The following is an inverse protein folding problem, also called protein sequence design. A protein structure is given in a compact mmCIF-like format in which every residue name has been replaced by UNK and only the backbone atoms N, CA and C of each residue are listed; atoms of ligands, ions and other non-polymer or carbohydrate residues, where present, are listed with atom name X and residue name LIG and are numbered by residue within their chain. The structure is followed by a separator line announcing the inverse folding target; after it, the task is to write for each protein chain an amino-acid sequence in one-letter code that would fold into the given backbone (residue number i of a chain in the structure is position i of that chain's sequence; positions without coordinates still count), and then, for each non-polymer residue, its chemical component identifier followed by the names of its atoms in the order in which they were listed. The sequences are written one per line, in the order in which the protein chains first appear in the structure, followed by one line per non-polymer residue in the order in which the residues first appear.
data_IF_485488862493
#
_entry.id   IF_485488862493
#
_cell.length_a   1.000
_cell.length_b   1.000
_cell.length_c   1.000
_cell.angle_alpha   90.00
_cell.angle_beta   90.00
_cell.angle_gamma   90.00
#
_symmetry.space_group_name_H-M   'P 1'
#
loop_
_entity.id
_entity.type
_entity.pdbx_description
1 polymer ?
#
# COMPACT_ATOMS: atom_id res chain seq x y z
N UNK A 1 4.97 2.69 -2.85
CA UNK A 1 6.12 2.87 -3.44
C UNK A 1 6.97 3.09 -2.92
N UNK A 2 8.26 3.48 -3.54
CA UNK A 2 9.78 3.29 -2.91
C UNK A 2 9.83 2.06 -1.32
N UNK A 3 9.10 2.08 -0.70
CA UNK A 3 9.31 1.45 0.67
C UNK A 3 8.67 -0.14 0.54
N UNK A 4 8.03 -0.29 -0.63
CA UNK A 4 7.35 -1.58 -0.90
C UNK A 4 6.26 -1.76 0.11
N UNK A 5 5.59 -3.08 0.57
CA UNK A 5 4.43 -3.35 1.67
C UNK A 5 4.99 -4.21 2.46
N UNK A 6 3.88 -4.07 3.38
CA UNK A 6 4.31 -4.71 4.58
C UNK A 6 5.23 -6.39 4.80
N UNK A 7 4.80 -6.58 3.63
CA UNK A 7 5.30 -8.24 3.04
C UNK A 7 6.76 -7.85 3.05
N UNK A 8 7.87 -6.93 2.21
CA UNK A 8 8.47 -6.67 1.65
C UNK A 8 9.88 -6.34 2.98
N UNK A 9 8.94 -5.97 4.04
CA UNK A 9 9.66 -5.61 5.51
C UNK A 9 9.45 -6.54 6.57
N UNK A 10 8.50 -7.63 6.47
CA UNK A 10 8.41 -8.59 7.62
C UNK A 10 9.48 -9.42 7.33
N UNK A 11 10.41 -9.90 7.94
CA UNK A 11 11.10 -10.99 7.80
C UNK A 11 11.31 -11.68 8.75
N UNK A 12 10.96 -12.07 9.94
CA UNK A 12 9.96 -12.92 11.27
C UNK A 12 8.72 -12.62 11.25
N UNK A 13 7.90 -13.98 11.85
CA UNK A 13 6.68 -13.36 12.76
C UNK A 13 6.94 -14.95 13.53
N UNK A 14 6.25 -14.80 14.73
CA UNK A 14 5.10 -15.08 15.83
C UNK A 14 3.65 -15.57 15.87
N UNK A 15 3.33 -16.79 15.85
CA UNK A 15 1.51 -16.66 15.58
C UNK A 15 1.44 -17.55 16.65
N UNK A 16 0.63 -17.58 17.39
CA UNK A 16 -0.24 -18.41 18.28
C UNK A 16 -1.65 -19.38 17.57
N UNK A 17 -1.57 -20.36 17.09
CA UNK A 17 -2.46 -21.06 16.50
C UNK A 17 -4.00 -21.69 16.95
N UNK A 18 -4.79 -22.02 16.60
CA UNK A 18 -5.88 -22.46 17.10
C UNK A 18 -5.71 -23.08 18.27
N UNK A 19 -4.85 -24.11 18.10
CA UNK A 19 -4.37 -24.86 19.36
C UNK A 19 -3.93 -24.64 20.27
N UNK A 20 -3.43 -23.82 20.35
CA UNK A 20 -2.39 -22.76 21.53
C UNK A 20 -0.77 -22.71 21.22
N UNK A 21 -0.58 -23.37 19.75
CA UNK A 21 0.93 -23.89 19.38
C UNK A 21 1.29 -22.75 19.07
N UNK A 22 2.53 -22.07 19.62
CA UNK A 22 3.39 -21.18 18.84
C UNK A 22 4.20 -21.43 17.96
N UNK A 23 4.17 -20.88 16.98
CA UNK A 23 4.85 -20.80 15.34
C UNK A 23 5.58 -19.70 15.01
N UNK A 24 6.56 -20.00 14.85
CA UNK A 24 7.76 -19.48 14.51
C UNK A 24 8.22 -19.74 13.11
N UNK A 25 8.20 -18.06 12.13
CA UNK A 25 8.94 -18.24 10.93
C UNK A 25 10.01 -17.04 11.09
N UNK A 26 10.75 -17.08 10.03
CA UNK A 26 11.81 -16.13 10.06
C UNK A 26 12.69 -16.22 10.99
N UNK A 27 12.92 -14.63 11.20
CA UNK A 27 14.02 -14.15 12.34
C UNK A 27 14.74 -13.10 11.98
N UNK A 28 15.52 -12.47 12.84
CA UNK A 28 16.89 -11.04 12.62
C UNK A 28 17.60 -11.58 11.64
N UNK A 29 17.37 -12.80 10.46
CA UNK A 29 18.20 -13.07 9.43
C UNK A 29 17.51 -12.39 8.53
N UNK A 30 18.41 -11.33 7.53
CA UNK A 30 17.88 -11.27 6.09
C UNK A 30 17.53 -12.55 5.40
N UNK A 31 18.63 -13.28 5.31
CA UNK A 31 18.36 -14.62 4.47
C UNK A 31 17.69 -15.85 5.38
N UNK A 32 16.48 -16.32 4.88
CA UNK A 32 16.03 -17.63 4.89
C UNK A 32 15.23 -18.03 3.32
N UNK A 33 16.25 -19.41 3.81
CA UNK A 33 16.44 -20.38 2.19
C UNK A 33 15.72 -21.66 2.81
N UNK A 34 15.37 -21.69 3.97
CA UNK A 34 14.58 -23.20 4.43
C UNK A 34 13.44 -22.95 4.33
N UNK A 35 12.31 -24.01 4.31
CA UNK A 35 11.21 -24.31 4.34
C UNK A 35 10.08 -23.46 3.50
N UNK A 36 9.03 -23.46 3.74
CA UNK A 36 8.11 -22.52 3.10
C UNK A 36 7.79 -20.85 3.85
N UNK A 37 7.42 -19.66 3.03
CA UNK A 37 7.32 -18.50 3.86
C UNK A 37 6.08 -18.31 4.76
N UNK A 38 6.26 -18.61 5.77
CA UNK A 38 4.38 -18.68 6.46
C UNK A 38 4.25 -17.26 6.68
N UNK A 39 6.00 -16.16 6.72
CA UNK A 39 5.29 -14.73 6.92
C UNK A 39 4.47 -14.23 5.52
N UNK A 40 4.42 -14.91 4.45
CA UNK A 40 3.63 -14.46 3.34
C UNK A 40 2.03 -15.24 3.36
N UNK A 41 2.27 -16.03 4.06
CA UNK A 41 0.88 -17.07 4.41
C UNK A 41 -0.11 -15.77 5.43
N UNK A 42 0.45 -15.57 6.86
CA UNK A 42 -0.26 -15.19 7.54
C UNK A 42 -0.35 -13.73 7.59
N UNK A 43 0.16 -12.85 6.29
CA UNK A 43 0.05 -11.47 6.26
C UNK A 43 -0.92 -11.38 5.33
N UNK A 44 -2.42 -10.60 5.67
CA UNK A 44 -3.12 -10.50 5.34
C UNK A 44 -4.46 -11.68 5.87
N UNK A 45 -4.25 -12.79 6.39
CA UNK A 45 -5.18 -13.51 6.71
C UNK A 45 -5.95 -13.09 7.91
N UNK A 46 -6.19 -11.72 8.28
CA UNK A 46 -6.80 -11.18 9.15
C UNK A 46 -7.34 -11.63 10.08
N UNK A 47 -6.50 -12.55 10.90
CA UNK A 47 -6.30 -13.65 12.23
C UNK A 47 -7.57 -14.59 11.69
N UNK A 48 -7.34 -15.40 10.83
CA UNK A 48 -8.49 -16.44 10.55
C UNK A 48 -7.65 -17.96 10.57
N UNK A 49 -5.99 -17.23 10.68
CA UNK A 49 -5.29 -18.67 10.49
C UNK A 49 -4.94 -18.85 11.66
N UNK A 50 -4.76 -17.69 12.65
CA UNK A 50 -3.60 -17.41 13.76
C UNK A 50 -3.74 -16.55 14.06
N UNK A 51 -3.44 -16.07 15.79
CA UNK A 51 -2.75 -14.68 16.16
C UNK A 51 -1.74 -14.30 16.05
N UNK A 52 -1.15 -13.36 15.36
CA UNK A 52 0.11 -13.20 15.38
C UNK A 52 0.15 -11.87 16.57
N UNK A 53 1.44 -12.79 17.17
CA UNK A 53 1.99 -12.45 18.72
C UNK A 53 3.45 -11.99 18.36
N UNK A 54 4.13 -11.41 17.99
CA UNK A 54 5.32 -11.17 17.13
C UNK A 54 5.63 -10.73 16.05
N UNK A 55 6.29 -9.48 15.16
CA UNK A 55 6.70 -9.16 13.91
C UNK A 55 8.07 -8.39 14.03
N UNK A 56 8.63 -9.07 13.23
CA UNK A 56 10.70 -8.59 12.82
C UNK A 56 10.61 -7.86 12.06
N UNK A 57 10.74 -6.74 11.67
CA UNK A 57 11.25 -6.12 10.31
C UNK A 57 12.23 -5.96 10.07
N UNK A 58 13.33 -5.64 8.90
CA UNK A 58 14.56 -5.49 8.49
C UNK A 58 13.74 -3.79 8.92
N UNK A 59 14.79 -2.89 9.09
CA UNK A 59 15.15 -1.65 8.90
C UNK A 59 16.16 -0.82 7.68
N UNK A 60 15.57 0.12 7.44
CA UNK A 60 16.54 1.46 6.44
C UNK A 60 17.04 2.43 7.00
N UNK A 61 18.02 2.83 6.68
CA UNK A 61 18.81 3.97 7.53
C UNK A 61 17.68 4.98 6.68
N UNK A 62 18.09 6.44 7.82
CA UNK A 62 17.05 7.21 7.50
C UNK A 62 18.23 8.10 6.16
N UNK A 63 17.20 8.40 5.26
CA UNK A 63 17.95 9.25 4.16
C UNK A 63 18.40 10.60 4.39
N UNK A 64 19.67 10.91 3.19
CA UNK A 64 20.07 12.18 3.79
C UNK A 64 19.41 12.93 3.32
N UNK A 65 18.62 13.11 2.39
CA UNK A 65 17.44 14.58 1.72
C UNK A 65 16.89 13.55 1.38
N UNK A 66 15.52 14.49 1.37
CA UNK A 66 14.06 14.53 0.99
C UNK A 66 13.46 15.55 -0.02
N UNK A 67 13.34 15.14 -1.02
CA UNK A 67 12.29 16.28 -1.75
C UNK A 67 10.94 15.64 -1.93
N UNK A 68 9.51 16.56 -1.62
CA UNK A 68 8.45 16.58 -2.04
C UNK A 68 7.69 17.74 -3.34
N UNK A 69 7.03 16.93 -3.99
CA UNK A 69 7.13 18.14 -5.34
C UNK A 69 5.43 17.75 -5.44
N UNK A 70 4.74 18.47 -6.08
CA UNK A 70 3.51 17.91 -6.74
C UNK A 70 3.08 19.00 -8.06
N UNK A 71 2.15 18.74 -8.48
CA UNK A 71 1.87 19.04 -9.87
C UNK A 71 0.11 18.92 -9.51
N UNK A 72 -0.45 19.95 -10.22
CA UNK A 72 -2.20 20.11 -10.71
C UNK A 72 -2.65 19.79 -11.86
N UNK A 73 -3.40 19.03 -11.76
CA UNK A 73 -3.95 18.54 -12.99
C UNK A 73 -5.91 19.07 -13.10
N UNK A 74 -6.12 19.39 -14.07
CA UNK A 74 -7.51 19.81 -14.75
C UNK A 74 -8.97 18.53 -14.61
N UNK A 75 -7.88 17.75 -14.53
CA UNK A 75 -9.08 16.38 -15.57
C UNK A 75 -7.77 15.02 -15.12
N UNK A 76 -8.75 14.22 -15.23
CA UNK A 76 -7.83 12.63 -14.40
C UNK A 76 -7.20 12.11 -15.96
N UNK A 77 -7.32 12.63 -16.90
CA UNK A 77 -6.80 11.86 -17.90
C UNK A 77 -5.29 12.62 -18.28
N UNK A 78 -5.28 13.79 -17.74
CA UNK A 78 -3.80 14.50 -18.27
C UNK A 78 -3.27 14.13 -16.76
N UNK A 79 -3.94 13.48 -15.35
CA UNK A 79 -3.07 12.97 -14.16
C UNK A 79 -2.34 11.58 -15.00
N UNK A 80 -3.18 11.16 -15.42
CA UNK A 80 -2.94 9.16 -15.96
C UNK A 80 -1.82 9.30 -17.12
N UNK A 81 -1.70 10.49 -18.11
CA UNK A 81 -1.05 10.42 -19.03
C UNK A 81 0.32 10.75 -18.36
N UNK A 82 0.41 11.68 -17.50
CA UNK A 82 1.51 11.87 -16.14
C UNK A 82 1.96 11.06 -15.18
N UNK A 83 1.18 10.03 -14.78
CA UNK A 83 1.28 9.05 -14.06
C UNK A 83 2.47 8.17 -15.19
N UNK A 84 1.63 7.66 -15.89
CA UNK A 84 2.38 6.94 -17.23
C UNK A 84 3.71 7.11 -17.24
N UNK A 85 4.24 8.78 -17.56
CA UNK A 85 5.31 9.16 -17.82
C UNK A 85 6.54 8.52 -16.67
N UNK A 86 5.84 9.08 -15.33
CA UNK A 86 6.68 8.58 -14.09
C UNK A 86 6.94 7.19 -14.16
N UNK A 87 6.22 6.64 -14.37
CA UNK A 87 6.16 5.00 -14.02
C UNK A 87 7.39 4.44 -15.32
N UNK A 88 6.69 5.17 -16.67
CA UNK A 88 8.34 4.39 -17.74
C UNK A 88 9.76 5.11 -17.36
N UNK A 89 9.78 6.06 -16.66
CA UNK A 89 10.61 6.75 -16.36
C UNK A 89 11.79 6.13 -15.36
N UNK A 90 12.95 6.53 -15.01
CA UNK A 90 14.13 6.12 -14.07
C UNK A 90 14.41 6.62 -12.61
N UNK A 91 12.47 7.14 -12.62
CA UNK A 91 12.60 7.85 -11.08
C UNK A 91 11.85 6.94 -10.53
N UNK A 92 12.81 6.93 -8.81
CA UNK A 92 12.41 6.07 -7.76
C UNK A 92 11.49 6.82 -6.31
N UNK A 93 10.50 7.13 -7.05
CA UNK A 93 9.28 8.15 -6.23
C UNK A 93 9.34 7.11 -4.69
N UNK A 94 9.42 7.50 -3.98
CA UNK A 94 9.25 6.99 -2.30
C UNK A 94 7.59 7.43 -2.05
N UNK A 95 7.03 8.19 -2.75
CA UNK A 95 5.43 8.62 -2.91
C UNK A 95 5.41 8.64 -4.67
N UNK A 96 4.19 8.82 -4.60
CA UNK A 96 3.08 8.98 -6.17
C UNK A 96 1.62 8.82 -5.75
N UNK A 97 0.73 9.50 -4.98
CA UNK A 97 -0.13 9.57 -4.76
C UNK A 97 -0.93 10.63 -5.73
N UNK A 98 -2.17 10.28 -5.96
CA UNK A 98 -3.17 10.99 -6.56
C UNK A 98 -4.02 11.26 -5.62
N UNK A 99 -4.19 12.87 -4.89
CA UNK A 99 -5.29 13.15 -4.41
C UNK A 99 -6.04 14.44 -4.96
N UNK A 100 -7.30 14.62 -4.18
CA UNK A 100 -8.44 15.54 -4.20
C UNK A 100 -9.06 16.09 -3.05
N UNK A 101 -8.95 16.98 -2.22
CA UNK A 101 -9.21 17.26 -0.43
C UNK A 101 -9.81 18.19 -0.98
N UNK A 102 -11.36 18.20 0.32
CA UNK A 102 -11.84 19.30 0.46
C UNK A 102 -12.46 20.17 -1.06
N UNK A 103 -12.48 19.80 -2.23
CA UNK A 103 -12.97 20.19 -3.36
C UNK A 103 -11.88 21.08 -4.05
N UNK A 104 -11.02 20.83 -3.96
CA UNK A 104 -9.70 21.77 -4.34
C UNK A 104 -9.42 20.44 -5.94
N UNK A 105 -8.38 20.75 -6.23
CA UNK A 105 -8.00 20.23 -7.56
C UNK A 105 -7.05 18.83 -7.47
N UNK A 106 -7.46 18.07 -8.57
CA UNK A 106 -6.92 17.11 -8.21
C UNK A 106 -5.24 17.19 -8.56
N UNK A 107 -4.60 16.85 -7.64
CA UNK A 107 -3.32 16.46 -7.60
C UNK A 107 -2.56 15.29 -7.57
N UNK A 108 -1.49 15.56 -7.85
CA UNK A 108 -0.40 14.29 -8.04
C UNK A 108 0.89 14.83 -7.18
N UNK A 109 1.35 14.12 -6.55
CA UNK A 109 2.61 14.03 -5.65
C UNK A 109 3.35 13.10 -5.77
N UNK A 110 4.52 13.61 -6.12
CA UNK A 110 5.47 12.77 -5.80
C UNK A 110 6.41 13.22 -5.09
N UNK A 111 7.39 12.26 -4.43
CA UNK A 111 8.40 12.53 -3.53
C UNK A 111 9.30 11.28 -3.95
N UNK A 112 10.82 12.14 -3.37
CA UNK A 112 11.82 11.14 -3.79
C UNK A 112 12.78 11.52 -2.37
N UNK A 113 13.40 10.16 -1.94
CA UNK A 113 14.50 10.11 -0.73
C UNK A 113 15.29 9.76 -0.78
N UNK A 114 16.74 9.88 -0.22
CA UNK A 114 18.21 9.10 -0.93
C UNK A 114 19.03 10.01 -0.19
N UNK A 115 20.37 9.99 -0.98
CA UNK A 115 21.64 10.50 -1.00
C UNK A 115 21.12 12.05 -1.50
N UNK A 116 22.28 12.96 -1.27
CA UNK A 116 21.67 14.14 -1.66
C UNK A 116 21.72 14.57 -3.23
N UNK A 117 22.75 13.91 -3.98
CA UNK A 117 22.61 13.82 -5.18
C UNK A 117 21.83 13.79 -6.12
N UNK A 118 21.31 12.36 -6.10
CA UNK A 118 20.13 11.97 -6.23
C UNK A 118 18.30 12.09 -5.99
N UNK A 119 18.12 13.38 -5.09
CA UNK A 119 16.83 13.97 -5.04
C UNK A 119 17.55 15.09 -5.81
N UNK A 120 18.70 15.94 -5.47
CA UNK A 120 18.63 16.84 -6.30
C UNK A 120 18.46 16.37 -7.86
N UNK A 121 19.21 15.49 -8.19
CA UNK A 121 18.91 15.06 -9.89
C UNK A 121 17.31 14.72 -9.99
N UNK A 122 16.86 13.74 -9.02
CA UNK A 122 15.48 13.48 -9.71
C UNK A 122 14.41 14.54 -9.12
N UNK A 123 14.72 15.46 -8.42
CA UNK A 123 13.80 16.33 -8.38
C UNK A 123 14.09 17.62 -9.47
N UNK A 124 14.76 17.56 -10.16
CA UNK A 124 15.08 18.55 -11.55
C UNK A 124 14.18 18.17 -12.41
N UNK A 125 14.36 16.82 -12.60
CA UNK A 125 13.49 15.81 -13.78
C UNK A 125 11.85 15.97 -13.20
N UNK A 126 11.62 16.08 -12.30
CA UNK A 126 10.45 16.30 -11.47
C UNK A 126 9.76 17.82 -11.86
N UNK A 127 10.59 18.26 -11.56
CA UNK A 127 10.79 20.25 -12.14
C UNK A 127 10.44 20.06 -13.74
N UNK A 128 11.20 19.35 -14.55
CA UNK A 128 10.72 19.62 -15.99
C UNK A 128 9.75 18.61 -16.35
N UNK A 129 8.99 18.26 -15.58
CA UNK A 129 7.90 17.48 -16.15
C UNK A 129 6.65 18.62 -15.48
N UNK A 130 7.13 19.64 -14.66
CA UNK A 130 6.36 20.57 -14.71
C UNK A 130 5.62 20.25 -13.21
N UNK A 131 6.18 19.26 -11.81
CA UNK A 131 6.07 19.51 -10.85
C UNK A 131 7.08 20.86 -9.97
N UNK A 132 5.88 21.25 -9.08
CA UNK A 132 6.35 22.35 -7.91
C UNK A 132 7.17 21.64 -7.06
N UNK A 133 7.92 22.33 -6.37
CA UNK A 133 7.96 22.46 -4.58
C UNK A 133 7.02 22.56 -3.47
N UNK A 134 7.43 22.87 -2.33
CA UNK A 134 6.48 23.43 -1.22
C UNK A 134 4.97 22.43 -1.05
N UNK A 135 5.09 21.28 -1.35
CA UNK A 135 4.19 20.20 -0.72
C UNK A 135 4.44 19.31 0.60
N UNK A 136 3.44 19.49 1.64
CA UNK A 136 3.59 18.58 2.69
C UNK A 136 2.54 17.28 2.47
N UNK A 137 3.30 16.29 3.02
CA UNK A 137 1.94 15.03 2.91
C UNK A 137 1.13 15.06 4.22
N UNK A 138 0.72 16.17 4.36
CA UNK A 138 -0.33 16.74 5.66
C UNK A 138 -1.72 15.90 5.06
N UNK A 139 -1.94 15.90 3.80
CA UNK A 139 -3.47 15.50 3.20
C UNK A 139 -3.75 13.99 3.55
N UNK A 140 -2.06 13.16 3.81
CA UNK A 140 -2.87 11.67 4.10
C UNK A 140 -2.93 11.62 5.44
N UNK A 141 -2.27 12.31 6.02
CA UNK A 141 -2.31 12.17 7.51
C UNK A 141 -3.38 12.37 8.03
N UNK A 142 -3.92 13.52 7.60
CA UNK A 142 -5.71 14.24 8.29
C UNK A 142 -6.50 13.35 7.47
N UNK A 143 -5.93 12.64 6.36
CA UNK A 143 -7.44 11.65 5.74
C UNK A 143 -7.02 10.36 6.63
N UNK A 144 -6.38 10.11 6.90
CA UNK A 144 -6.15 8.83 7.51
C UNK A 144 -6.92 9.01 9.03
N UNK A 145 -6.97 9.91 9.47
CA UNK A 145 -7.55 9.77 10.88
C UNK A 145 -8.82 10.20 10.65
N UNK A 146 -9.71 10.43 10.03
CA UNK A 146 -10.93 10.73 9.47
C UNK A 146 -11.48 9.41 8.96
N UNK A 147 -11.03 8.55 8.12
CA UNK A 147 -11.41 7.87 7.36
C UNK A 147 -10.67 6.28 6.96
N UNK A 148 -11.46 5.27 7.12
CA UNK A 148 -11.12 4.09 7.02
C UNK A 148 -11.43 2.93 5.98
N UNK A 149 -11.98 3.95 5.17
CA UNK A 149 -12.72 3.30 3.43
C UNK A 149 -11.64 2.50 2.73
N UNK A 150 -11.60 2.27 2.19
CA UNK A 150 -10.45 1.97 1.15
C UNK A 150 -10.89 0.65 0.17
N UNK A 151 -10.22 1.00 -1.57
CA UNK A 151 -9.83 -0.01 -2.23
C UNK A 151 -9.04 -0.41 -2.63
N UNK A 152 -8.90 -1.86 -3.12
CA UNK A 152 -7.36 -2.36 -3.87
C UNK A 152 -7.82 -2.72 -5.16
N UNK A 153 -6.86 -1.56 -5.65
CA UNK A 153 -7.79 -2.05 -7.61
C UNK A 153 -5.96 -2.38 -7.99
N UNK A 154 -6.04 -3.30 -9.54
CA UNK A 154 -4.79 -3.57 -10.20
C UNK A 154 -4.32 -1.77 -10.46
N UNK A 155 -3.24 -1.91 -10.42
CA UNK A 155 -2.23 -0.15 -10.98
C UNK A 155 -3.13 0.41 -12.30
N UNK A 156 -3.37 -0.68 -13.47
CA UNK A 156 -4.10 -0.08 -14.69
C UNK A 156 -5.22 0.06 -14.55
N UNK A 157 -6.14 -0.22 -13.35
CA UNK A 157 -7.52 0.12 -13.20
C UNK A 157 -7.86 1.15 -12.18
N UNK A 158 -6.94 2.17 -11.84
CA UNK A 158 -6.47 3.25 -11.03
C UNK A 158 -7.89 4.49 -11.29
N UNK A 159 -7.29 4.67 -12.37
CA UNK A 159 -7.83 5.64 -13.17
C UNK A 159 -8.84 5.57 -13.20
N UNK A 160 -9.50 5.19 -14.23
CA UNK A 160 -11.02 4.42 -14.28
C UNK A 160 -11.97 3.78 -13.52
N UNK A 161 -11.16 3.71 -11.61
CA UNK A 161 -12.17 3.66 -10.31
C UNK A 161 -11.81 5.13 -10.31
N UNK A 162 -11.17 5.78 -10.20
CA UNK A 162 -11.10 7.14 -9.78
C UNK A 162 -12.35 7.89 -10.43
N UNK A 163 -12.55 7.59 -11.49
CA UNK A 163 -13.51 8.34 -12.64
C UNK A 163 -14.72 8.07 -12.37
N UNK A 164 -14.99 6.72 -11.34
CA UNK A 164 -16.50 6.39 -10.72
C UNK A 164 -16.66 6.77 -9.36
N UNK A 165 -15.62 7.11 -8.61
CA UNK A 165 -15.89 7.60 -7.44
C UNK A 165 -16.75 8.63 -7.52
N UNK A 166 -17.48 8.98 -6.18
CA UNK A 166 -18.15 10.43 -5.86
C UNK A 166 -17.39 11.19 -6.12
N UNK A 167 -18.04 12.89 -6.29
CA UNK A 167 -16.91 13.64 -5.69
C UNK A 167 -16.99 14.21 -4.29
N UNK A 168 -15.30 13.28 -3.25
CA UNK A 168 -15.47 13.25 -2.33
C UNK A 168 -13.72 13.33 -2.36
N UNK A 169 -13.36 13.23 -1.24
CA UNK A 169 -11.88 13.49 -0.55
C UNK A 169 -11.52 12.19 -0.83
N UNK A 170 -9.84 12.40 -1.51
CA UNK A 170 -9.81 10.75 -1.82
C UNK A 170 -8.02 10.88 -1.78
N UNK A 171 -7.45 10.06 -1.44
CA UNK A 171 -5.90 9.54 -1.51
C UNK A 171 -5.55 8.01 -2.23
N UNK A 172 -5.05 8.47 -3.46
CA UNK A 172 -4.97 6.90 -4.40
C UNK A 172 -3.59 6.94 -4.08
N UNK A 173 -2.70 5.84 -4.26
CA UNK A 173 -1.69 5.29 -3.55
C UNK A 173 -1.57 4.90 -5.17
N UNK A 174 -0.48 5.68 -6.21
CA UNK A 174 -0.93 5.18 -7.77
C UNK A 174 0.50 3.87 -7.89
N UNK A 175 1.23 4.01 -7.75
CA UNK A 175 2.24 3.14 -7.23
C UNK A 175 1.92 1.46 -6.88
N UNK A 176 0.96 1.28 -5.81
CA UNK A 176 0.08 -0.17 -5.25
C UNK A 176 -1.20 0.10 -5.23
N UNK A 177 -1.71 0.64 -5.90
CA UNK A 177 -3.53 0.46 -6.42
C UNK A 177 -4.13 0.15 -5.24
N UNK A 178 -4.04 1.14 -4.38
CA UNK A 178 -4.80 1.81 -2.73
C UNK A 178 -5.56 2.85 -3.19
N UNK A 179 -6.36 2.55 -3.09
CA UNK A 179 -7.36 4.12 -2.77
C UNK A 179 -8.27 4.35 -1.81
N UNK A 180 -7.94 5.26 -0.87
CA UNK A 180 -8.81 5.72 0.06
C UNK A 180 -9.76 7.03 -0.24
N UNK A 181 -11.17 6.70 -0.11
CA UNK A 181 -12.20 8.08 -0.26
C UNK A 181 -12.94 7.92 0.84
N UNK A 182 -13.25 9.17 0.88
CA UNK A 182 -14.88 9.55 1.83
C UNK A 182 -15.89 8.74 1.73
N UNK A 183 -16.57 7.60 1.93
CA UNK A 183 -17.82 6.96 2.34
C UNK A 183 -18.14 6.14 2.80
N UNK A 184 -19.06 5.27 3.27
CA UNK A 184 -19.71 4.55 3.59
C UNK A 184 -18.01 3.07 3.62
N UNK A 185 -18.17 2.16 4.22
CA UNK A 185 -16.47 1.11 4.35
C UNK A 185 -17.36 0.47 3.29
N UNK A 186 -15.69 -0.19 2.34
CA UNK A 186 -16.19 -0.93 1.07
C UNK A 186 -17.06 -2.11 1.62
N UNK A 187 -18.04 -1.74 1.04
CA UNK A 187 -18.86 -3.34 1.46
C UNK A 187 -17.78 -4.47 0.56
N UNK A 188 -17.62 -5.59 0.94
CA UNK A 188 -16.64 -6.59 0.54
C UNK A 188 -16.98 -7.30 -0.54
N UNK A 189 -15.96 -6.45 -1.35
CA UNK A 189 -15.90 -7.14 -2.77
C UNK A 189 -15.74 -8.57 -2.75
N UNK A 190 -16.99 -9.21 -3.51
CA UNK A 190 -16.64 -11.04 -4.05
C UNK A 190 -15.44 -11.02 -4.40
N UNK A 191 -15.00 -11.93 -3.25
CA UNK A 191 -13.47 -12.68 -3.70
C UNK A 191 -14.14 -13.32 -5.14
N UNK A 192 -12.51 -13.69 -5.93
CA UNK A 192 -12.53 -14.97 -7.03
C UNK A 192 -12.86 -15.81 -6.38
N UNK A 193 -13.73 -16.81 -6.83
CA UNK A 193 -13.77 -18.14 -6.18
C UNK A 193 -12.52 -18.98 -5.94
N UNK A 194 -11.57 -18.89 -6.95
CA UNK A 194 -10.34 -19.64 -6.31
C UNK A 194 -9.99 -19.06 -5.19
N UNK A 195 -9.63 -17.93 -4.79
CA UNK A 195 -9.33 -17.72 -3.96
C UNK A 195 -9.89 -17.85 -2.35
N UNK A 196 -11.35 -17.67 -2.73
CA UNK A 196 -12.10 -18.48 -1.50
C UNK A 196 -11.91 -19.73 -1.24
N UNK A 197 -11.53 -20.67 -2.44
CA UNK A 197 -10.93 -22.12 -2.01
C UNK A 197 -9.94 -22.55 -1.48
N UNK A 198 -8.85 -21.36 -1.90
CA UNK A 198 -7.99 -21.66 -1.07
C UNK A 198 -7.62 -21.32 0.40
N UNK A 199 -8.74 -20.03 0.50
CA UNK A 199 -8.28 -19.52 2.04
C UNK A 199 -9.22 -20.43 2.97
N UNK A 200 -10.36 -21.41 1.90
CA UNK A 200 -11.14 -22.64 2.90
C UNK A 200 -10.19 -23.99 3.18
N UNK A 201 -9.18 -24.28 2.25
CA UNK A 201 -8.25 -24.89 2.10
C UNK A 201 -6.78 -24.81 3.43
N UNK A 202 -6.75 -23.42 3.55
CA UNK A 202 -5.41 -22.92 4.21
C UNK A 202 -6.04 -23.03 5.56
N UNK A 203 -7.72 -22.43 5.66
CA UNK A 203 -8.42 -22.87 6.96
C UNK A 203 -8.54 -24.25 7.92
N UNK A 204 -9.26 -24.52 6.99
CA UNK A 204 -9.09 -26.19 7.52
C UNK A 204 -7.96 -27.34 7.82
N UNK A 205 -6.77 -26.63 7.48
CA UNK A 205 -5.14 -26.88 7.59
C UNK A 205 -4.90 -26.51 8.80
N UNK A 206 -4.89 -25.35 8.72
CA UNK A 206 -4.23 -24.35 10.35
C UNK A 206 -5.39 -24.02 11.61
N UNK A 207 -6.75 -24.24 11.12
CA UNK A 207 -7.82 -24.18 12.34
C UNK A 207 -9.27 -24.70 11.91
N UNK A 208 -8.95 -26.29 11.80
CA UNK A 208 -9.74 -27.65 11.36
C UNK A 208 -11.18 -27.45 12.80
N UNK A 209 -10.52 -26.91 13.67
CA UNK A 209 -12.09 -26.75 14.81
C UNK A 209 -12.53 -25.52 14.91
N UNK A 210 -12.37 -24.57 13.78
CA UNK A 210 -13.00 -22.96 13.38
C UNK A 210 -13.13 -22.29 14.86
N UNK A 211 -11.76 -22.68 15.29
CA UNK A 211 -11.95 -21.47 16.78
C UNK A 211 -11.75 -20.01 16.41
N UNK A 212 -10.65 -20.16 15.15
CA UNK A 212 -10.86 -18.17 14.61
C UNK A 212 -12.08 -17.79 13.56
N UNK A 213 -12.11 -16.45 13.64
CA UNK A 213 -13.58 -16.26 12.96
C UNK A 213 -13.31 -16.84 11.29
N UNK A 214 -13.88 -16.86 10.54
CA UNK A 214 -14.04 -16.79 9.15
C UNK A 214 -13.45 -15.56 8.71
N UNK A 215 -13.01 -15.47 7.58
CA UNK A 215 -12.64 -13.64 6.76
C UNK A 215 -14.19 -13.47 6.57
N UNK A 216 -14.53 -12.55 7.65
CA UNK A 216 -15.67 -11.29 7.38
C UNK A 216 -14.80 -10.58 6.05
N UNK A 217 -15.91 -10.98 4.89
CA UNK A 217 -16.65 -10.73 4.10
C UNK A 217 -16.35 -8.67 4.88
N UNK A 218 -15.76 -7.76 4.84
CA UNK A 218 -15.89 -6.47 5.07
C UNK A 218 -15.12 -5.24 4.21
#
# INVERSE_FOLDING_TARGET
FGCGTVRDWLIGMTVVLPDGRLVKNGGKVVKNVAGFDLCRLFIGAQNTLGVIVGATFKLQPLPEAEAHLAKRFDALGQAEECLEHVWDSDLQPVVLDLHRMNGGPLTMVVSVAGPSADVTAQSDELKALGFGPGVTLDYDAKFRSRTHTWKSVAPGKLIGTLDQLPETDFVARAGNGLIYFEGEPSGDEEKPAELAELEQRLKQEFDPENKLPTLRRR
#
